data_IF_076429685995
#
_entry.id   IF_076429685995
#
_cell.length_a   1.000
_cell.length_b   1.000
_cell.length_c   1.000
_cell.angle_alpha   90.00
_cell.angle_beta   90.00
_cell.angle_gamma   90.00
#
_symmetry.space_group_name_H-M   'P 1'
#
loop_
_entity.id
_entity.type
_entity.pdbx_description
1 polymer ?
#
# COMPACT_ATOMS: atom_id res chain seq x y z
N UNK A 1 18.95 12.62 -31.83
CA UNK A 1 17.08 13.44 -31.70
C UNK A 1 17.45 13.34 -30.03
N UNK A 2 16.84 11.97 -29.18
CA UNK A 2 16.98 12.48 -28.52
C UNK A 2 18.24 13.05 -27.09
N UNK A 3 19.25 13.11 -27.72
CA UNK A 3 20.80 13.40 -27.23
C UNK A 3 20.09 15.20 -27.26
N UNK A 4 19.92 15.45 -28.44
CA UNK A 4 19.52 16.72 -28.86
C UNK A 4 18.82 17.46 -27.76
N UNK A 5 18.07 16.58 -27.72
CA UNK A 5 16.66 17.24 -26.66
C UNK A 5 16.99 17.36 -25.10
N UNK A 6 17.87 16.14 -24.91
CA UNK A 6 18.60 16.18 -23.33
C UNK A 6 19.22 17.41 -23.70
N UNK A 7 20.15 17.61 -24.14
CA UNK A 7 21.59 19.09 -24.28
C UNK A 7 20.06 20.21 -24.15
N UNK A 8 19.37 20.10 -24.95
CA UNK A 8 18.60 21.57 -25.18
C UNK A 8 17.90 21.92 -23.29
N UNK A 9 17.42 20.92 -22.92
CA UNK A 9 16.94 21.17 -21.73
C UNK A 9 17.46 21.11 -20.65
N UNK A 10 19.08 20.52 -20.64
CA UNK A 10 20.38 20.46 -19.45
C UNK A 10 20.57 22.04 -19.94
N UNK A 11 20.22 22.81 -20.86
CA UNK A 11 20.67 24.26 -20.98
C UNK A 11 19.45 24.90 -20.50
N UNK A 12 18.10 24.84 -20.28
CA UNK A 12 17.52 25.37 -19.18
C UNK A 12 18.21 25.08 -17.99
N UNK A 13 19.00 25.62 -17.13
CA UNK A 13 19.24 25.63 -15.90
C UNK A 13 18.44 26.11 -15.39
N UNK A 14 17.30 24.68 -14.44
CA UNK A 14 16.27 25.15 -13.83
C UNK A 14 16.56 25.58 -12.08
N UNK A 15 17.18 26.85 -11.85
CA UNK A 15 17.84 26.75 -10.60
C UNK A 15 16.62 27.11 -9.61
N UNK A 16 14.85 27.63 -10.01
CA UNK A 16 14.24 27.75 -8.83
C UNK A 16 12.90 27.37 -9.88
N UNK A 17 12.03 26.03 -10.36
CA UNK A 17 10.93 25.62 -10.64
C UNK A 17 10.55 25.99 -9.27
N UNK A 18 9.59 27.09 -9.06
CA UNK A 18 8.46 26.81 -7.78
C UNK A 18 8.22 25.83 -7.25
N UNK A 19 8.27 24.91 -5.87
CA UNK A 19 7.34 24.18 -5.87
C UNK A 19 5.69 23.61 -6.40
N UNK A 20 5.30 25.14 -7.06
CA UNK A 20 3.98 25.22 -7.20
C UNK A 20 3.49 24.73 -8.84
N UNK A 21 5.02 25.07 -9.47
CA UNK A 21 4.64 24.54 -10.67
C UNK A 21 5.01 23.27 -11.07
N UNK A 22 5.93 22.93 -10.05
CA UNK A 22 6.30 21.70 -9.71
C UNK A 22 5.30 20.18 -9.74
N UNK A 23 4.35 20.81 -8.77
CA UNK A 23 2.98 20.08 -8.64
C UNK A 23 2.04 20.54 -9.50
N UNK A 24 2.45 21.13 -9.74
CA UNK A 24 1.15 21.84 -11.59
C UNK A 24 1.36 20.33 -12.65
N UNK A 25 3.00 20.88 -12.67
CA UNK A 25 3.24 19.71 -13.80
C UNK A 25 3.26 18.05 -13.40
N UNK A 26 3.29 18.00 -11.79
CA UNK A 26 2.95 16.58 -11.59
C UNK A 26 1.89 16.08 -11.48
N UNK A 27 0.99 16.75 -11.29
CA UNK A 27 -0.53 16.72 -11.45
C UNK A 27 -1.11 16.38 -13.04
N UNK A 28 -0.70 17.19 -13.96
CA UNK A 28 -1.26 17.37 -14.94
C UNK A 28 -0.40 16.38 -15.80
N UNK A 29 0.48 16.17 -15.58
CA UNK A 29 1.70 15.35 -16.26
C UNK A 29 1.25 13.60 -15.52
N UNK A 30 0.93 13.54 -14.43
CA UNK A 30 0.59 12.57 -13.99
C UNK A 30 -1.24 12.01 -14.47
N UNK A 31 -1.76 12.68 -14.74
CA UNK A 31 -3.32 12.44 -14.98
C UNK A 31 -3.51 12.26 -16.23
N UNK A 32 -2.78 12.86 -17.40
CA UNK A 32 -1.81 12.87 -18.70
C UNK A 32 -1.40 10.92 -18.71
N UNK A 33 -0.40 10.90 -17.81
CA UNK A 33 0.09 9.76 -17.49
C UNK A 33 -1.03 8.74 -17.30
N UNK A 34 -1.75 8.76 -16.23
CA UNK A 34 -2.44 7.62 -15.92
C UNK A 34 -3.39 7.40 -17.08
N UNK A 35 -4.17 8.29 -17.54
CA UNK A 35 -5.15 8.45 -18.35
C UNK A 35 -4.65 7.80 -19.96
N UNK A 36 -3.15 7.93 -20.24
CA UNK A 36 -2.59 7.10 -21.83
C UNK A 36 -2.37 5.97 -21.10
N UNK A 37 -2.02 5.61 -20.40
CA UNK A 37 -1.74 3.69 -19.65
C UNK A 37 -3.18 3.43 -19.37
N UNK A 38 -4.08 3.84 -18.57
CA UNK A 38 -5.84 3.23 -18.88
C UNK A 38 -5.95 2.72 -20.27
N UNK A 39 -5.59 3.49 -21.65
CA UNK A 39 -5.68 3.03 -22.68
C UNK A 39 -5.05 1.89 -22.96
N UNK A 40 -3.86 1.92 -22.30
CA UNK A 40 -3.72 0.56 -22.65
C UNK A 40 -3.93 -0.73 -21.74
N UNK A 41 -4.99 -0.66 -21.25
CA UNK A 41 -5.21 -1.37 -20.21
C UNK A 41 -4.49 -1.72 -18.94
N UNK A 42 -3.38 -0.55 -18.99
CA UNK A 42 -2.54 -0.95 -17.32
C UNK A 42 -2.92 -0.09 -16.38
N UNK A 43 -2.96 -0.53 -15.49
CA UNK A 43 -3.44 0.50 -14.43
C UNK A 43 -3.01 1.69 -14.31
N UNK A 44 -3.77 2.95 -14.13
CA UNK A 44 -3.47 4.10 -13.70
C UNK A 44 -2.48 4.85 -13.12
N UNK A 45 -1.99 3.80 -12.06
CA UNK A 45 -0.78 4.24 -11.05
C UNK A 45 0.82 4.05 -11.62
N UNK A 46 0.80 2.86 -12.46
CA UNK A 46 2.01 2.85 -13.26
C UNK A 46 1.91 3.87 -14.04
N UNK A 47 0.90 4.89 -14.71
CA UNK A 47 1.27 5.91 -15.59
C UNK A 47 1.70 7.05 -14.28
N UNK A 48 1.18 6.96 -13.28
CA UNK A 48 1.57 8.16 -12.79
C UNK A 48 3.06 8.41 -11.91
N UNK A 49 3.73 6.86 -11.73
CA UNK A 49 4.99 6.63 -11.68
C UNK A 49 6.00 6.68 -12.34
N UNK A 50 5.82 6.53 -13.44
CA UNK A 50 6.65 6.33 -14.81
C UNK A 50 6.44 7.95 -15.54
N UNK A 51 5.24 9.13 -15.07
CA UNK A 51 5.43 9.95 -15.16
C UNK A 51 6.78 11.11 -14.05
N UNK A 52 6.42 10.25 -13.09
CA UNK A 52 7.30 10.79 -12.07
C UNK A 52 8.87 10.50 -12.11
N UNK A 53 9.20 9.39 -12.76
CA UNK A 53 10.33 8.25 -12.98
C UNK A 53 10.98 9.62 -14.00
N UNK A 54 9.78 10.10 -15.26
CA UNK A 54 10.47 11.01 -16.43
C UNK A 54 10.95 12.30 -15.43
N UNK A 55 10.28 12.92 -14.69
CA UNK A 55 10.41 14.22 -13.97
C UNK A 55 11.65 14.14 -13.28
N UNK A 56 11.93 13.15 -12.43
CA UNK A 56 12.58 13.08 -11.26
C UNK A 56 13.79 12.44 -11.57
N UNK A 57 14.52 11.70 -10.94
CA UNK A 57 16.29 11.62 -10.11
C UNK A 57 16.57 10.76 -11.60
N UNK A 58 16.33 9.77 -11.97
CA UNK A 58 16.60 8.94 -12.72
C UNK A 58 16.30 9.74 -14.43
N UNK A 59 15.30 10.71 -14.40
CA UNK A 59 14.80 11.05 -15.98
C UNK A 59 15.55 11.90 -16.10
N UNK A 60 14.87 13.26 -16.50
CA UNK A 60 14.90 14.91 -16.60
C UNK A 60 15.41 15.30 -15.45
N UNK A 61 15.55 15.21 -14.19
CA UNK A 61 15.72 15.74 -13.14
C UNK A 61 15.31 16.77 -13.02
N UNK A 62 14.19 17.17 -13.56
CA UNK A 62 13.14 18.18 -12.82
C UNK A 62 12.85 18.62 -11.42
N UNK A 63 12.73 17.30 -10.91
CA UNK A 63 12.40 17.37 -9.24
C UNK A 63 13.78 16.49 -8.70
N UNK A 64 14.41 17.62 -7.78
CA UNK A 64 16.00 17.25 -7.46
C UNK A 64 15.70 16.95 -5.67
N UNK A 65 16.70 15.76 -5.03
CA UNK A 65 16.34 15.93 -4.12
C UNK A 65 16.06 17.00 -2.90
N UNK A 66 16.57 17.68 -2.76
CA UNK A 66 15.55 18.67 -2.18
C UNK A 66 14.24 18.92 -1.80
N UNK A 67 14.04 19.55 -3.20
CA UNK A 67 12.03 19.00 -3.42
C UNK A 67 11.51 18.22 -2.88
N UNK A 68 11.91 16.63 -3.21
CA UNK A 68 11.67 15.65 -2.93
C UNK A 68 11.76 15.70 -1.07
N UNK A 69 12.49 15.97 -0.19
CA UNK A 69 12.52 16.40 1.25
C UNK A 69 11.64 17.15 1.45
N UNK A 70 11.63 18.53 0.81
CA UNK A 70 10.36 19.12 1.44
C UNK A 70 8.86 18.73 1.09
N UNK A 71 8.43 18.06 0.39
CA UNK A 71 7.66 17.59 0.12
C UNK A 71 6.91 16.36 0.84
N UNK A 72 8.33 15.79 1.77
CA UNK A 72 7.44 14.74 2.79
C UNK A 72 7.19 14.85 3.38
N UNK A 73 6.37 15.69 4.38
CA UNK A 73 4.72 16.07 5.23
C UNK A 73 3.72 15.88 4.00
N UNK A 74 3.84 16.09 3.08
CA UNK A 74 2.84 15.94 2.12
C UNK A 74 2.76 14.23 1.31
N UNK A 75 4.04 13.87 1.35
CA UNK A 75 3.54 12.46 1.41
C UNK A 75 3.50 11.67 3.18
N UNK A 76 3.57 12.26 3.72
CA UNK A 76 2.82 11.59 4.90
C UNK A 76 1.54 11.89 4.91
N UNK A 77 1.02 13.16 4.54
CA UNK A 77 -0.39 13.38 4.65
C UNK A 77 -1.29 12.06 3.39
N UNK A 78 -0.80 12.45 2.28
CA UNK A 78 -0.89 11.32 1.16
C UNK A 78 -1.47 9.95 1.59
N UNK A 79 -0.28 9.42 2.92
CA UNK A 79 -0.41 8.13 2.67
C UNK A 79 -1.63 7.75 4.47
N UNK A 80 -1.39 9.11 5.27
CA UNK A 80 -3.00 9.28 6.14
C UNK A 80 -3.90 9.31 5.50
N UNK A 81 -4.54 9.43 4.31
CA UNK A 81 -5.59 9.42 3.22
C UNK A 81 -6.02 8.13 3.17
N UNK A 82 -4.55 7.13 2.37
CA UNK A 82 -4.95 6.46 2.24
C UNK A 82 -5.23 5.38 3.24
N UNK A 83 -4.62 5.07 4.59
CA UNK A 83 -4.70 4.40 5.50
C UNK A 83 -6.39 4.16 6.22
N UNK A 84 -6.46 5.94 6.49
CA UNK A 84 -8.28 6.55 6.91
C UNK A 84 -8.94 5.74 6.10
N UNK A 85 -8.84 6.10 4.76
CA UNK A 85 -10.14 5.24 3.53
C UNK A 85 -9.82 3.72 3.85
N UNK A 86 -9.07 3.17 4.21
CA UNK A 86 -8.59 1.62 3.88
C UNK A 86 -9.30 1.18 5.45
N UNK A 87 -9.11 2.08 6.60
CA UNK A 87 -9.72 1.86 7.58
C UNK A 87 -11.25 2.19 7.52
N UNK A 88 -11.95 2.89 7.20
CA UNK A 88 -13.46 2.79 6.67
C UNK A 88 -13.57 1.77 5.64
N UNK A 89 -13.11 0.73 5.06
CA UNK A 89 -13.57 -0.44 4.51
C UNK A 89 -13.78 -1.62 5.32
N UNK A 90 -13.65 -1.38 6.47
CA UNK A 90 -13.03 -2.74 7.50
C UNK A 90 -14.40 -2.23 8.33
N UNK A 91 -15.48 -2.98 7.77
CA UNK A 91 -16.42 -2.88 8.34
C UNK A 91 -17.30 -4.22 9.18
N UNK A 92 -17.31 -4.19 10.67
CA UNK A 92 -18.12 -5.29 10.99
C UNK A 92 -19.12 -5.83 10.31
N UNK A 93 -20.39 -4.87 9.81
CA UNK A 93 -21.54 -5.44 8.82
C UNK A 93 -21.11 -6.45 8.02
N UNK A 94 -19.49 -6.10 7.36
CA UNK A 94 -19.10 -6.67 5.85
C UNK A 94 -18.74 -8.22 6.90
N UNK A 95 -18.08 -8.30 8.16
CA UNK A 95 -17.33 -9.66 8.56
C UNK A 95 -18.92 -10.08 8.98
N UNK A 96 -19.93 -9.89 9.72
CA UNK A 96 -21.18 -10.32 9.83
C UNK A 96 -21.94 -10.94 8.66
N UNK A 97 -21.90 -10.42 7.69
CA UNK A 97 -22.37 -10.68 6.81
C UNK A 97 -22.00 -11.73 5.80
N UNK A 98 -20.43 -12.01 5.55
CA UNK A 98 -19.89 -13.08 4.70
C UNK A 98 -19.29 -14.13 5.39
N UNK A 99 -20.00 -13.78 6.81
CA UNK A 99 -19.78 -15.42 7.64
C UNK A 99 -18.41 -15.89 8.21
N UNK A 100 -18.28 -17.37 8.82
CA UNK A 100 -17.11 -17.64 9.51
C UNK A 100 -16.14 -18.29 8.08
N UNK A 101 -16.43 -18.71 6.93
CA UNK A 101 -16.35 -19.03 5.68
C UNK A 101 -15.23 -17.86 5.35
N UNK A 102 -15.40 -17.02 5.23
CA UNK A 102 -14.90 -15.66 4.34
C UNK A 102 -13.41 -15.13 5.20
N UNK A 103 -13.83 -15.55 6.29
CA UNK A 103 -12.83 -14.81 7.44
C UNK A 103 -11.75 -16.24 7.49
N UNK A 104 -12.10 -17.12 7.61
CA UNK A 104 -10.80 -18.48 7.38
C UNK A 104 -9.99 -17.86 6.13
N UNK A 105 -10.73 -17.85 4.97
CA UNK A 105 -10.23 -17.66 3.38
C UNK A 105 -9.16 -16.70 3.44
N UNK A 106 -9.82 -15.41 3.69
CA UNK A 106 -8.84 -13.95 3.97
C UNK A 106 -7.85 -14.41 4.65
N UNK A 107 -7.91 -14.85 6.08
CA UNK A 107 -6.58 -15.06 6.75
C UNK A 107 -5.75 -16.03 6.60
N UNK A 108 -6.23 -17.36 5.86
CA UNK A 108 -5.47 -18.28 5.42
C UNK A 108 -4.46 -17.92 4.03
N UNK A 109 -5.30 -16.82 3.33
CA UNK A 109 -4.80 -16.62 1.42
C UNK A 109 -4.35 -15.60 1.99
N UNK A 110 -3.99 -14.48 2.99
CA UNK A 110 -3.28 -13.46 3.24
C UNK A 110 -1.36 -13.82 3.90
N UNK A 111 -2.27 -14.43 5.30
CA UNK A 111 -0.71 -15.03 5.95
C UNK A 111 -0.03 -16.12 5.22
N UNK A 112 -0.69 -16.92 4.42
CA UNK A 112 0.06 -18.23 4.02
C UNK A 112 1.21 -17.50 3.35
N UNK A 113 0.56 -16.44 1.99
CA UNK A 113 1.92 -16.19 1.27
C UNK A 113 3.08 -15.08 2.28
N UNK A 114 2.43 -14.39 3.21
CA UNK A 114 2.88 -14.04 3.65
C UNK A 114 4.46 -14.21 4.52
N UNK A 115 3.92 -15.43 5.05
CA UNK A 115 4.99 -16.32 5.55
C UNK A 115 6.09 -17.26 5.17
N UNK A 116 5.73 -17.80 3.38
CA UNK A 116 6.12 -18.18 2.63
C UNK A 116 7.27 -17.35 1.57
N UNK A 117 6.89 -15.97 1.36
CA UNK A 117 7.49 -15.05 0.73
C UNK A 117 8.58 -14.50 1.56
N UNK A 118 8.04 -13.86 2.94
CA UNK A 118 8.92 -13.63 4.04
C UNK A 118 10.62 -15.19 3.82
N UNK A 119 9.80 -15.80 4.48
CA UNK A 119 10.74 -17.04 4.42
C UNK A 119 11.51 -17.27 3.32
N UNK A 120 11.05 -17.49 2.29
CA UNK A 120 11.90 -17.68 0.84
C UNK A 120 12.88 -16.52 0.09
N UNK A 121 12.30 -15.22 0.88
CA UNK A 121 13.47 -14.14 0.48
C UNK A 121 14.19 -13.95 1.23
N UNK A 122 14.47 -14.00 2.72
CA UNK A 122 14.55 -14.37 3.64
C UNK A 122 15.87 -15.32 3.83
N UNK A 123 15.82 -16.28 3.35
CA UNK A 123 16.17 -17.62 3.20
C UNK A 123 17.77 -17.22 1.97
N UNK A 124 16.75 -17.01 0.53
CA UNK A 124 17.45 -16.97 -0.70
C UNK A 124 18.55 -15.19 -0.66
N UNK A 125 17.57 -14.09 0.05
CA UNK A 125 18.75 -13.05 0.18
C UNK A 125 19.82 -13.50 1.08
N UNK A 126 19.61 -14.47 2.21
CA UNK A 126 21.16 -14.51 2.91
C UNK A 126 22.04 -15.51 2.37
N UNK A 127 21.31 -15.87 1.40
CA UNK A 127 22.68 -16.94 0.53
C UNK A 127 23.28 -15.75 -0.62
N UNK A 128 22.19 -14.97 -0.74
CA UNK A 128 22.60 -13.83 -1.97
C UNK A 128 23.64 -13.10 -1.70
N UNK A 129 23.20 -12.10 -0.34
CA UNK A 129 23.79 -11.19 0.04
C UNK A 129 24.02 -11.06 1.43
N UNK A 130 24.68 -12.23 2.06
CA UNK A 130 24.90 -12.72 3.49
C UNK A 130 23.54 -12.66 4.66
N UNK A 131 23.90 -12.94 5.71
CA UNK A 131 22.89 -13.12 6.58
C UNK A 131 22.72 -11.76 7.42
N UNK A 132 22.15 -10.59 6.91
CA UNK A 132 22.08 -9.06 7.62
C UNK A 132 20.43 -9.00 8.32
N UNK A 133 20.54 -8.25 8.68
CA UNK A 133 19.27 -8.08 9.68
C UNK A 133 18.38 -7.57 8.37
N UNK A 134 18.73 -6.23 7.57
CA UNK A 134 18.92 -5.73 6.46
C UNK A 134 17.85 -6.76 5.28
N UNK A 135 18.34 -8.08 5.30
CA UNK A 135 18.09 -9.22 4.24
C UNK A 135 16.35 -9.76 4.96
N UNK A 136 16.44 -9.80 6.12
CA UNK A 136 14.70 -10.17 6.56
C UNK A 136 13.99 -8.90 7.09
N UNK A 137 14.02 -7.72 7.18
CA UNK A 137 13.44 -6.15 7.06
C UNK A 137 12.71 -6.54 5.39
N UNK A 138 13.58 -6.84 4.34
CA UNK A 138 13.03 -6.80 3.23
C UNK A 138 12.25 -7.67 2.97
N UNK A 139 12.45 -9.05 3.64
CA UNK A 139 11.63 -10.36 3.17
C UNK A 139 9.95 -10.04 3.54
N UNK A 140 10.28 -9.34 5.19
CA UNK A 140 8.99 -9.10 5.88
C UNK A 140 8.02 -8.35 4.87
N UNK A 141 8.84 -7.37 4.49
CA UNK A 141 8.57 -6.02 3.59
C UNK A 141 7.96 -6.63 2.57
N UNK A 142 8.37 -7.56 1.74
CA UNK A 142 8.17 -8.21 0.32
C UNK A 142 6.82 -8.77 1.24
N UNK A 143 6.95 -9.86 2.01
CA UNK A 143 6.01 -10.59 2.37
C UNK A 143 4.60 -10.29 2.52
N UNK A 144 5.00 -8.99 3.20
CA UNK A 144 3.19 -8.06 3.70
C UNK A 144 2.74 -7.99 2.59
N UNK A 145 3.08 -7.50 1.01
CA UNK A 145 2.98 -6.76 0.20
C UNK A 145 2.95 -7.88 -0.51
N UNK A 146 3.17 -9.15 -0.56
CA UNK A 146 2.22 -10.57 -0.89
C UNK A 146 0.97 -10.98 -0.71
N UNK A 147 0.50 -10.43 0.51
CA UNK A 147 -0.71 -10.57 0.82
C UNK A 147 -1.93 -9.79 -0.17
N UNK A 148 -1.63 -8.94 -0.45
CA UNK A 148 -2.15 -7.89 -1.43
C UNK A 148 -2.73 -8.78 -2.47
N UNK A 149 -4.12 -8.48 -3.10
CA UNK A 149 -4.88 -9.45 -3.73
C UNK A 149 -5.46 -8.25 -4.86
N UNK A 150 -5.49 -7.95 -6.13
CA UNK A 150 -6.23 -6.81 -6.80
C UNK A 150 -7.21 -7.63 -7.45
N UNK A 151 -8.48 -8.44 -6.93
CA UNK A 151 -9.17 -8.72 -8.01
C UNK A 151 -9.73 -8.40 -9.25
N UNK A 152 -9.41 -6.87 -9.46
CA UNK A 152 -10.19 -5.76 -10.05
C UNK A 152 -10.49 -6.40 -11.69
N UNK A 153 -9.70 -7.47 -12.01
CA UNK A 153 -9.30 -7.95 -13.46
C UNK A 153 -10.62 -9.36 -12.92
N UNK A 154 -10.32 -10.02 -12.15
CA UNK A 154 -11.18 -11.32 -12.14
C UNK A 154 -12.88 -10.48 -12.08
N UNK A 155 -12.80 -9.45 -11.08
CA UNK A 155 -14.44 -9.18 -10.68
C UNK A 155 -14.54 -8.20 -12.25
N UNK A 156 -14.31 -7.73 -12.79
CA UNK A 156 -14.48 -6.81 -14.28
C UNK A 156 -15.46 -7.94 -15.01
N UNK A 157 -14.73 -9.35 -14.71
CA UNK A 157 -14.73 -10.36 -15.78
C UNK A 157 -16.22 -10.75 -15.10
N UNK A 158 -16.21 -11.12 -13.74
CA UNK A 158 -17.28 -11.91 -13.23
C UNK A 158 -18.76 -10.89 -13.41
N UNK A 159 -18.46 -9.44 -13.20
CA UNK A 159 -19.48 -8.09 -13.47
C UNK A 159 -20.38 -8.23 -15.13
N UNK A 160 -19.12 -8.78 -16.12
CA UNK A 160 -19.08 -8.59 -17.44
C UNK A 160 -20.67 -9.93 -17.52
N UNK A 161 -19.99 -10.96 -17.15
CA UNK A 161 -20.47 -12.21 -17.69
C UNK A 161 -21.85 -12.27 -16.44
N UNK A 162 -22.29 -11.24 -16.08
CA UNK A 162 -23.12 -11.37 -14.77
C UNK A 162 -23.01 -12.47 -13.93
N UNK A 163 -22.09 -13.40 -13.56
CA UNK A 163 -22.17 -14.34 -12.98
C UNK A 163 -22.77 -14.41 -11.68
N UNK A 164 -23.09 -15.40 -11.18
CA UNK A 164 -23.51 -15.62 -9.46
C UNK A 164 -23.44 -16.97 -9.12
N UNK A 165 -22.72 -17.15 -7.79
CA UNK A 165 -22.73 -18.72 -6.89
C UNK A 165 -22.04 -18.40 -5.93
N UNK A 166 -21.55 -19.12 -5.31
CA UNK A 166 -20.45 -19.31 -3.85
C UNK A 166 -19.63 -18.85 -4.50
N UNK A 167 -18.40 -19.18 -5.39
CA UNK A 167 -17.39 -18.51 -5.71
C UNK A 167 -17.51 -17.46 -6.45
N UNK A 168 -18.05 -16.70 -6.74
CA UNK A 168 -18.45 -15.04 -7.28
C UNK A 168 -18.62 -14.78 -6.19
N UNK A 169 -19.79 -14.84 -5.04
CA UNK A 169 -19.52 -14.15 -4.15
C UNK A 169 -18.30 -14.31 -2.63
N UNK A 170 -18.07 -15.38 -3.17
CA UNK A 170 -16.46 -15.87 -1.89
C UNK A 170 -15.79 -14.19 -3.23
N UNK A 171 -15.35 -14.31 -4.04
CA UNK A 171 -14.54 -13.51 -4.82
C UNK A 171 -15.04 -11.99 -4.07
N UNK A 172 -15.87 -11.59 -4.19
CA UNK A 172 -15.93 -10.12 -4.24
C UNK A 172 -16.08 -10.26 -2.68
N UNK A 173 -16.58 -11.36 -1.62
CA UNK A 173 -16.40 -11.52 -0.55
C UNK A 173 -14.95 -10.98 0.21
N UNK A 174 -13.83 -11.73 -0.35
CA UNK A 174 -12.37 -11.30 -0.48
C UNK A 174 -12.08 -9.79 -0.77
N UNK A 175 -12.34 -9.72 -1.70
CA UNK A 175 -11.99 -8.49 -2.21
C UNK A 175 -12.36 -6.98 -1.46
N UNK A 176 -13.37 -7.06 -0.83
CA UNK A 176 -13.64 -6.23 0.10
C UNK A 176 -12.94 -6.13 1.33
N UNK A 177 -12.34 -6.78 1.59
CA UNK A 177 -11.44 -7.07 2.96
C UNK A 177 -9.93 -7.30 2.53
N UNK A 178 -9.62 -7.72 1.76
CA UNK A 178 -7.53 -8.32 1.56
C UNK A 178 -7.34 -6.95 1.65
N UNK A 179 -7.70 -5.84 1.04
CA UNK A 179 -7.00 -4.57 1.32
C UNK A 179 -6.55 -3.94 2.70
N UNK A 180 -7.55 -4.47 3.54
CA UNK A 180 -7.11 -4.23 4.90
C UNK A 180 -6.05 -5.21 5.74
N UNK A 181 -6.42 -6.73 5.25
CA UNK A 181 -5.42 -7.61 5.72
C UNK A 181 -4.01 -7.07 5.15
N UNK A 182 -3.90 -6.74 4.04
CA UNK A 182 -2.59 -6.52 3.54
C UNK A 182 -1.77 -5.47 4.14
N UNK A 183 -2.56 -4.07 4.57
CA UNK A 183 -2.07 -2.86 4.65
C UNK A 183 -1.93 -3.50 6.78
N UNK A 184 -2.76 -3.94 7.40
CA UNK A 184 -2.29 -4.29 8.83
C UNK A 184 -1.39 -5.67 8.61
N UNK A 185 -1.00 -6.27 7.92
CA UNK A 185 0.31 -6.94 7.82
C UNK A 185 1.45 -5.94 7.28
N UNK A 186 1.08 -5.23 6.75
CA UNK A 186 2.19 -4.29 6.28
C UNK A 186 2.96 -3.21 7.41
N UNK A 187 2.33 -3.03 8.09
CA UNK A 187 1.88 -2.02 9.07
C UNK A 187 2.59 -2.66 10.29
N UNK A 188 2.48 -4.15 10.92
CA UNK A 188 3.03 -4.80 11.50
C UNK A 188 4.57 -5.00 11.26
N UNK A 189 4.22 -5.39 9.51
CA UNK A 189 6.39 -5.74 8.83
C UNK A 189 6.74 -4.54 9.30
N UNK A 190 6.13 -3.67 8.92
CA UNK A 190 7.33 -2.08 8.92
C UNK A 190 7.61 -1.74 10.13
N UNK A 191 6.84 -1.95 11.49
CA UNK A 191 7.27 -2.09 12.49
C UNK A 191 8.55 -2.64 12.87
N UNK A 192 8.25 -3.88 12.45
CA UNK A 192 9.50 -5.34 12.96
C UNK A 192 10.18 -4.74 11.95
N UNK A 193 10.28 -4.38 10.91
CA UNK A 193 11.45 -4.18 9.68
C UNK A 193 12.19 -3.04 10.31
N UNK A 194 11.71 -2.32 10.87
CA UNK A 194 12.14 -0.51 11.58
C UNK A 194 12.97 -1.34 12.58
N UNK A 195 12.37 -2.21 13.71
CA UNK A 195 13.07 -2.37 14.78
C UNK A 195 14.74 -3.42 14.45
N UNK A 196 14.89 -4.12 13.65
CA UNK A 196 15.59 -5.19 12.81
C UNK A 196 16.72 -4.48 12.24
N UNK A 197 16.16 -3.18 11.44
CA UNK A 197 17.05 -2.41 10.22
C UNK A 197 17.93 -1.31 11.19
N UNK A 198 17.03 -0.73 12.44
CA UNK A 198 17.54 0.48 13.11
C UNK A 198 18.37 0.22 14.49
N UNK A 199 19.02 -1.28 14.50
CA UNK A 199 19.73 -1.34 15.34
C UNK A 199 21.48 -1.02 15.75
N UNK A 200 20.96 1.07 15.78
CA UNK A 200 21.86 1.81 16.99
C UNK A 200 21.42 2.17 17.87
N UNK A 201 21.89 1.34 18.96
CA UNK A 201 22.18 1.64 20.43
C UNK A 201 21.41 0.63 21.32
N UNK A 202 20.39 0.11 21.53
CA UNK A 202 19.53 -0.56 22.07
C UNK A 202 19.62 -2.37 22.18
N UNK A 203 19.96 -2.43 23.52
CA UNK A 203 20.12 -4.09 23.99
C UNK A 203 18.81 -5.23 23.15
N UNK A 204 19.10 -6.26 23.27
CA UNK A 204 18.08 -7.13 22.51
C UNK A 204 16.68 -7.13 23.69
N UNK A 205 16.65 -6.85 24.56
CA UNK A 205 14.96 -6.24 25.22
C UNK A 205 14.32 -5.33 24.24
N UNK A 206 15.38 -4.28 23.66
CA UNK A 206 14.78 -2.86 23.13
C UNK A 206 13.74 -3.41 21.42
N UNK A 207 14.43 -4.19 21.08
CA UNK A 207 14.10 -5.03 19.74
C UNK A 207 12.76 -5.64 19.79
N UNK A 208 12.07 -6.35 21.25
CA UNK A 208 11.42 -7.01 21.26
C UNK A 208 10.10 -6.16 21.98
N UNK A 209 10.02 -5.05 22.70
CA UNK A 209 9.52 -4.24 23.51
C UNK A 209 8.79 -2.96 22.08
N UNK A 210 10.00 -2.50 21.54
CA UNK A 210 9.55 -1.53 20.64
C UNK A 210 8.39 -1.75 19.56
N UNK A 211 8.37 -2.89 18.68
CA UNK A 211 7.41 -3.09 18.11
C UNK A 211 6.21 -3.20 18.96
N UNK A 212 5.73 -3.75 19.85
CA UNK A 212 4.56 -3.78 20.70
C UNK A 212 4.43 -2.15 21.15
N UNK A 213 5.02 -1.64 21.14
CA UNK A 213 4.95 -0.13 21.69
C UNK A 213 4.50 0.79 20.17
N UNK A 214 5.19 0.61 19.23
CA UNK A 214 4.60 0.83 17.93
C UNK A 214 3.26 0.82 18.08
N UNK A 215 3.03 -0.68 17.83
CA UNK A 215 1.32 -1.37 17.57
C UNK A 215 0.79 -1.04 18.53
N UNK A 216 0.74 -0.87 20.04
CA UNK A 216 -0.32 -0.74 20.69
C UNK A 216 -0.48 0.86 21.02
N UNK A 217 0.42 1.84 21.04
CA UNK A 217 0.81 2.95 20.86
C UNK A 217 -0.52 3.41 19.39
N UNK A 218 -0.25 3.00 18.50
CA UNK A 218 -0.74 3.35 17.33
C UNK A 218 -2.08 3.13 17.13
N UNK A 219 -2.32 2.03 17.84
CA UNK A 219 -4.11 1.68 17.92
C UNK A 219 -4.80 2.46 18.75
N UNK A 220 -3.72 2.64 20.03
CA UNK A 220 -4.60 3.54 20.91
C UNK A 220 -4.81 5.19 20.27
N UNK A 221 -3.79 5.75 19.86
CA UNK A 221 -3.73 7.02 19.46
C UNK A 221 -5.30 7.01 18.28
N UNK A 222 -5.40 6.01 17.80
CA UNK A 222 -6.35 5.49 16.38
C UNK A 222 -7.56 5.58 17.03
N UNK A 223 -8.01 4.32 18.28
CA UNK A 223 -9.22 4.58 18.54
C UNK A 223 -9.35 5.88 19.83
N UNK A 224 -8.72 6.33 19.97
CA UNK A 224 -8.75 8.06 20.95
C UNK A 224 -9.37 9.06 19.84
N UNK A 225 -8.57 8.93 18.80
CA UNK A 225 -8.88 9.88 17.90
C UNK A 225 -10.34 9.87 16.86
N UNK A 226 -10.50 8.35 16.64
CA UNK A 226 -11.40 7.68 16.07
C UNK A 226 -12.62 7.81 16.80
N UNK A 227 -12.95 7.75 17.96
CA UNK A 227 -13.90 8.05 18.85
C UNK A 227 -14.31 9.52 18.89
N UNK A 228 -13.54 10.25 18.95
CA UNK A 228 -13.60 12.04 18.66
C UNK A 228 -14.12 12.53 17.77
N UNK A 229 -13.68 11.57 16.36
CA UNK A 229 -14.33 11.90 14.89
C UNK A 229 -15.13 11.73 14.84
N UNK A 230 -15.95 10.84 15.21
CA UNK A 230 -17.13 9.80 15.39
C UNK A 230 -18.09 10.83 16.30
N UNK A 231 -17.59 11.15 17.38
CA UNK A 231 -18.72 12.08 17.96
C UNK A 231 -18.79 13.41 17.23
N UNK A 232 -17.70 13.91 15.99
CA UNK A 232 -17.69 15.11 15.92
C UNK A 232 -18.57 15.16 14.67
N UNK A 233 -18.77 13.97 14.01
CA UNK A 233 -19.07 13.46 12.47
C UNK A 233 -20.81 13.53 12.94
N UNK A 234 -20.75 12.96 14.00
CA UNK A 234 -22.25 12.66 14.36
C UNK A 234 -23.70 13.91 14.34
N UNK A 235 -22.55 15.12 15.41
CA UNK A 235 -23.19 16.26 15.29
C UNK A 235 -23.29 16.79 14.17
N UNK A 236 -22.69 16.98 13.30
CA UNK A 236 -22.54 17.91 11.73
C UNK A 236 -23.56 16.68 10.79
N UNK A 237 -24.04 17.91 9.56
CA UNK A 237 -24.98 17.28 8.37
C UNK A 237 -24.40 17.43 7.43
N UNK A 238 -24.00 18.84 7.20
CA UNK A 238 -22.92 19.40 6.24
C UNK A 238 -21.72 18.54 5.61
N UNK A 239 -21.83 17.95 4.44
CA UNK A 239 -19.99 17.81 3.80
C UNK A 239 -19.42 18.15 3.92
N UNK A 240 -18.86 19.69 4.07
CA UNK A 240 -17.96 20.22 3.60
C UNK A 240 -17.26 20.34 4.98
N UNK A 241 -18.00 20.17 6.38
CA UNK A 241 -17.68 20.50 7.35
C UNK A 241 -17.07 19.06 7.66
N UNK A 242 -17.89 17.80 7.37
CA UNK A 242 -17.21 16.46 7.53
C UNK A 242 -16.06 16.62 6.84
N UNK A 243 -15.88 16.68 5.86
CA UNK A 243 -14.79 17.12 5.53
C UNK A 243 -13.05 17.61 5.93
N UNK A 244 -13.43 18.36 6.38
CA UNK A 244 -12.77 19.89 6.98
C UNK A 244 -12.54 18.75 8.11
N UNK A 245 -13.24 18.50 8.99
CA UNK A 245 -12.95 17.58 10.31
C UNK A 245 -12.21 16.07 9.98
N UNK A 246 -12.06 15.59 9.04
CA UNK A 246 -12.01 14.33 8.68
C UNK A 246 -10.12 14.22 8.00
N UNK A 247 -10.47 15.57 7.46
CA UNK A 247 -8.79 16.07 7.27
C UNK A 247 -7.87 16.39 7.83
N UNK A 248 -8.79 17.41 9.43
CA UNK A 248 -7.80 17.36 10.20
C UNK A 248 -7.61 16.31 11.33
N UNK A 249 -8.66 15.51 10.88
CA UNK A 249 -7.97 14.23 12.52
C UNK A 249 -6.95 13.32 11.58
N UNK A 250 -6.94 13.34 10.12
CA UNK A 250 -5.85 12.64 9.53
C UNK A 250 -5.00 12.99 9.85
N UNK A 251 -4.34 14.97 9.59
CA UNK A 251 -3.03 15.81 10.11
C UNK A 251 -3.05 15.34 11.30
N UNK A 252 -3.48 15.38 12.58
CA UNK A 252 -3.59 15.28 13.78
C UNK A 252 -2.98 14.56 14.29
N UNK A 253 -3.71 12.78 13.55
CA UNK A 253 -3.27 11.71 13.95
C UNK A 253 -2.08 11.31 13.42
N UNK A 254 -1.53 11.88 11.89
CA UNK A 254 -0.59 12.00 11.22
C UNK A 254 0.92 12.81 12.46
N UNK A 255 0.71 13.47 12.54
CA UNK A 255 1.43 14.64 13.49
C UNK A 255 1.88 13.85 14.79
N UNK A 256 0.85 13.41 15.61
CA UNK A 256 0.60 12.37 17.04
C UNK A 256 1.52 11.28 16.61
N UNK A 257 1.17 10.58 15.74
CA UNK A 257 1.72 9.35 15.25
C UNK A 257 3.28 9.26 14.66
N UNK A 258 3.47 10.30 14.39
CA UNK A 258 5.25 11.15 13.99
C UNK A 258 5.96 11.38 14.92
N UNK A 259 5.25 12.41 15.93
CA UNK A 259 5.69 12.29 17.53
C UNK A 259 6.27 11.61 18.27
N UNK A 260 5.14 10.33 18.62
CA UNK A 260 5.31 9.55 19.47
C UNK A 260 6.52 8.30 19.02
N UNK A 261 6.33 8.42 17.83
CA UNK A 261 7.43 7.51 17.13
C UNK A 261 6.45 6.10 17.17
N UNK A 262 5.69 6.14 16.53
CA UNK A 262 4.50 5.31 16.68
C UNK A 262 3.73 4.60 14.82
N UNK A 263 3.45 3.69 14.97
CA UNK A 263 2.86 3.50 13.27
C UNK A 263 1.83 4.12 13.05
N UNK A 264 2.09 5.10 11.87
CA UNK A 264 1.29 5.80 11.33
C UNK A 264 0.04 5.31 10.67
N UNK A 265 0.50 4.57 10.23
CA UNK A 265 -0.75 3.95 9.18
C UNK A 265 -1.62 2.63 9.79
N UNK A 266 -0.85 2.36 11.05
CA UNK A 266 -1.96 1.78 11.77
C UNK A 266 -2.62 2.40 12.91
N UNK A 267 -1.93 3.74 12.93
CA UNK A 267 -3.10 4.48 13.75
C UNK A 267 -4.07 5.47 13.28
N UNK A 268 -3.64 5.44 11.23
CA UNK A 268 -4.87 6.20 10.94
C UNK A 268 -5.61 4.81 10.24
N UNK A 269 -5.34 3.89 10.20
CA UNK A 269 -6.52 2.83 9.78
C UNK A 269 -7.43 2.36 10.81
N UNK A 270 -6.64 2.55 12.12
CA UNK A 270 -7.54 2.02 13.49
C UNK A 270 -8.51 3.49 13.54
N UNK A 271 -8.04 4.65 13.37
CA UNK A 271 -9.24 5.61 13.35
C UNK A 271 -10.38 5.56 12.01
N UNK A 272 -10.05 5.21 11.05
CA UNK A 272 -10.78 4.83 9.51
C UNK A 272 -11.91 3.85 10.32
N UNK A 273 -11.21 2.51 11.32
CA UNK A 273 -12.22 1.22 11.37
C UNK A 273 -13.23 2.17 12.63
N UNK A 274 -12.64 3.13 13.60
CA UNK A 274 -13.60 3.11 14.57
C UNK A 274 -14.54 4.08 14.17
N UNK A 275 -14.51 4.90 13.32
CA UNK A 275 -15.16 6.10 12.66
C UNK A 275 -16.40 4.83 12.22
N UNK A 276 -16.20 4.07 11.09
CA UNK A 276 -16.79 3.57 10.33
C UNK A 276 -17.96 2.43 11.21
N UNK A 277 -17.12 2.17 11.83
CA UNK A 277 -17.84 0.70 13.28
C UNK A 277 -18.59 1.34 13.95
N UNK A 278 -18.82 2.65 14.48
CA UNK A 278 -19.20 3.48 15.63
C UNK A 278 -19.95 4.34 15.26
N UNK A 279 -20.20 4.88 14.10
CA UNK A 279 -21.30 5.97 13.52
C UNK A 279 -21.62 5.20 11.89
N UNK A 280 -21.82 4.12 11.75
CA UNK A 280 -21.92 3.40 10.11
C UNK A 280 -22.86 4.10 9.05
N UNK A 281 -24.40 4.90 9.10
CA UNK A 281 -24.84 5.76 8.52
C UNK A 281 -24.60 7.11 8.24
N UNK A 282 -23.51 7.84 9.48
CA UNK A 282 -22.92 8.84 9.10
C UNK A 282 -21.36 9.03 8.34
N UNK A 283 -21.01 8.31 9.04
CA UNK A 283 -19.60 7.93 8.53
C UNK A 283 -19.58 7.55 6.84
N UNK A 284 -20.69 6.95 6.10
CA UNK A 284 -20.20 6.68 4.77
C UNK A 284 -20.37 8.32 4.27
N UNK A 285 -21.14 8.94 4.69
CA UNK A 285 -21.18 10.64 4.44
C UNK A 285 -19.79 10.64 4.33
N UNK A 286 -19.17 10.89 5.36
CA UNK A 286 -17.52 11.71 5.19
C UNK A 286 -16.82 11.06 4.67
N UNK A 287 -16.74 9.58 4.41
CA UNK A 287 -15.59 8.93 3.81
C UNK A 287 -15.62 8.85 2.17
N UNK A 288 -17.04 9.07 1.78
CA UNK A 288 -17.61 9.85 0.41
C UNK A 288 -16.93 11.01 -0.23
N UNK A 289 -17.13 12.17 0.72
CA UNK A 289 -16.30 13.46 0.51
C UNK A 289 -14.96 13.24 0.92
N UNK A 290 -14.35 12.41 1.29
CA UNK A 290 -12.91 12.11 1.35
C UNK A 290 -12.48 11.32 0.21
N UNK A 291 -13.02 10.24 -0.27
CA UNK A 291 -13.07 10.08 -0.97
C UNK A 291 -13.19 10.85 -2.41
N UNK A 292 -14.24 12.02 -2.34
CA UNK A 292 -13.93 12.46 -3.84
C UNK A 292 -12.72 13.98 -3.84
N UNK A 293 -11.89 13.73 -2.80
CA UNK A 293 -11.11 14.70 -2.51
C UNK A 293 -9.84 14.21 -2.62
N UNK A 294 -9.51 12.91 -2.07
CA UNK A 294 -8.33 12.05 -2.37
C UNK A 294 -7.72 12.05 -3.91
N UNK A 295 -8.30 11.93 -4.98
CA UNK A 295 -7.54 11.39 -6.55
C UNK A 295 -6.66 12.40 -6.88
N UNK A 296 -6.52 13.83 -6.96
CA UNK A 296 -5.61 14.65 -7.11
C UNK A 296 -3.84 14.36 -5.93
N UNK A 297 -4.90 14.29 -4.67
CA UNK A 297 -3.65 13.80 -3.71
C UNK A 297 -3.14 12.51 -4.17
N UNK A 298 -3.65 11.10 -4.72
CA UNK A 298 -2.87 10.10 -5.13
C UNK A 298 -2.27 10.32 -6.12
N UNK A 299 -2.79 11.38 -7.25
CA UNK A 299 -2.02 11.12 -8.40
C UNK A 299 -0.14 12.25 -7.82
N UNK A 300 -0.43 13.34 -7.22
CA UNK A 300 0.53 13.66 -6.89
C UNK A 300 1.44 13.00 -5.81
N UNK A 301 1.06 12.02 -5.17
CA UNK A 301 1.99 11.15 -4.51
C UNK A 301 2.50 10.48 -4.98
N UNK A 302 2.01 9.30 -5.68
CA UNK A 302 2.73 8.67 -7.15
C UNK A 302 3.71 9.38 -7.88
N UNK A 303 3.18 10.75 -8.22
CA UNK A 303 4.66 11.40 -9.40
C UNK A 303 5.63 11.23 -8.37
N UNK A 304 5.50 11.90 -7.39
CA UNK A 304 6.44 12.07 -6.21
C UNK A 304 7.55 11.02 -5.96
N UNK A 305 6.50 9.72 -5.74
CA UNK A 305 7.41 8.63 -5.36
C UNK A 305 8.12 8.46 -6.69
N UNK A 306 7.52 7.84 -7.45
CA UNK A 306 8.04 8.10 -9.05
C UNK A 306 9.21 8.75 -8.85
N UNK A 307 9.36 9.74 -8.90
CA UNK A 307 10.37 10.99 -8.91
C UNK A 307 11.77 10.51 -8.14
N UNK A 308 11.44 10.46 -6.98
CA UNK A 308 12.34 9.39 -6.02
C UNK A 308 13.00 8.42 -6.82
N UNK A 309 12.81 7.14 -7.48
CA UNK A 309 13.49 5.98 -7.77
C UNK A 309 14.47 6.38 -8.44
N UNK A 310 15.80 5.32 -8.53
CA UNK A 310 16.58 5.29 -9.26
C UNK A 310 16.60 4.27 -9.67
N UNK A 311 17.06 4.23 -10.64
CA UNK A 311 16.92 2.77 -11.72
C UNK A 311 18.39 2.16 -11.75
N UNK A 312 19.52 2.32 -10.97
CA UNK A 312 21.07 2.41 -11.42
C UNK A 312 21.26 0.81 -10.38
N UNK A 313 20.54 0.13 -10.65
CA UNK A 313 20.70 -1.21 -9.42
C UNK A 313 19.79 -2.79 -10.39
N UNK A 314 19.16 -2.45 -11.33
CA UNK A 314 18.89 -4.55 -11.87
C UNK A 314 20.18 -5.08 -12.08
N UNK A 315 20.60 -5.63 -10.91
CA UNK A 315 21.42 -6.70 -10.98
C UNK A 315 20.75 -7.96 -10.96
N UNK A 316 21.48 -9.07 -11.67
CA UNK A 316 21.16 -10.87 -12.07
C UNK A 316 20.24 -11.36 -10.59
N UNK A 317 20.94 -10.83 -9.40
CA UNK A 317 20.42 -11.23 -8.36
C UNK A 317 18.82 -10.65 -7.77
N UNK A 318 18.93 -9.23 -8.43
CA UNK A 318 17.57 -8.66 -8.10
C UNK A 318 16.11 -9.11 -9.14
N UNK A 319 16.71 -9.77 -10.50
CA UNK A 319 16.09 -10.19 -11.03
C UNK A 319 15.49 -11.57 -10.78
N UNK A 320 16.34 -12.85 -9.64
CA UNK A 320 16.49 -13.97 -9.03
C UNK A 320 15.26 -14.03 -7.98
N UNK A 321 15.56 -12.84 -7.16
CA UNK A 321 14.47 -12.13 -6.54
C UNK A 321 12.72 -12.08 -6.61
N UNK A 322 12.85 -11.43 -7.77
CA UNK A 322 11.63 -11.18 -8.53
C UNK A 322 11.06 -12.46 -8.88
N UNK A 323 11.36 -13.26 -9.38
CA UNK A 323 11.49 -14.89 -9.53
C UNK A 323 10.56 -15.45 -8.37
N UNK A 324 11.47 -15.90 -7.50
CA UNK A 324 11.53 -16.26 -6.30
C UNK A 324 9.96 -15.93 -5.38
N UNK A 325 10.05 -14.55 -5.74
CA UNK A 325 8.76 -13.53 -4.69
C UNK A 325 7.58 -13.84 -5.35
N UNK A 326 7.55 -13.86 -7.03
CA UNK A 326 6.44 -14.85 -7.79
C UNK A 326 6.08 -16.07 -7.58
N UNK A 327 6.80 -16.57 -7.90
CA UNK A 327 6.97 -18.32 -7.71
C UNK A 327 6.37 -18.14 -5.93
N UNK A 328 6.63 -17.70 -4.99
CA UNK A 328 6.11 -17.65 -3.63
C UNK A 328 4.63 -17.24 -3.05
N UNK A 329 5.17 -16.07 -3.93
CA UNK A 329 3.16 -15.73 -3.55
C UNK A 329 2.35 -16.54 -4.27
N UNK A 330 2.46 -16.60 -5.63
CA UNK A 330 1.11 -17.98 -6.60
C UNK A 330 1.08 -19.04 -5.56
N UNK A 331 2.36 -19.53 -5.33
CA UNK A 331 2.39 -20.75 -4.52
C UNK A 331 1.47 -20.66 -3.21
N UNK A 332 1.83 -19.36 -2.43
CA UNK A 332 1.54 -19.48 -1.36
C UNK A 332 -0.60 -19.24 -0.91
N UNK A 333 -0.88 -17.85 -2.42
CA UNK A 333 -1.88 -17.60 -2.19
C UNK A 333 -2.48 -18.92 -2.67
N UNK A 334 -2.24 -20.19 -3.36
CA UNK A 334 -2.64 -21.32 -3.77
C UNK A 334 -3.31 -22.15 -2.85
N UNK A 335 -1.91 -22.19 -1.81
CA UNK A 335 -2.23 -23.26 -0.81
C UNK A 335 -2.77 -22.53 0.02
N UNK A 336 -2.89 -21.17 0.48
CA UNK A 336 -3.86 -20.49 1.36
C UNK A 336 -5.64 -20.75 1.21
N UNK A 337 -5.30 -20.19 -0.44
CA UNK A 337 -6.99 -20.24 -0.48
C UNK A 337 -7.10 -21.68 -0.31
N UNK A 338 -6.67 -23.11 -0.90
CA UNK A 338 -7.08 -24.43 -0.62
C UNK A 338 -7.41 -24.32 0.86
N UNK A 339 -6.36 -24.42 1.55
CA UNK A 339 -6.40 -24.42 3.09
C UNK A 339 -7.61 -23.92 3.96
N UNK A 340 -7.75 -22.50 3.50
CA UNK A 340 -9.29 -21.60 4.17
C UNK A 340 -10.44 -22.38 3.48
N UNK A 341 -10.72 -22.26 2.39
CA UNK A 341 -11.70 -23.07 1.48
C UNK A 341 -12.18 -24.22 2.20
N UNK A 342 -10.98 -25.33 2.62
CA UNK A 342 -11.08 -27.03 3.27
C UNK A 342 -11.76 -26.66 4.56
N UNK A 343 -10.99 -25.73 5.35
CA UNK A 343 -11.33 -25.19 6.39
C UNK A 343 -12.22 -24.81 7.02
N UNK A 344 -13.15 -23.97 6.01
CA UNK A 344 -13.82 -22.98 6.56
C UNK A 344 -15.32 -24.40 5.54
N UNK A 345 -15.26 -25.55 5.24
CA UNK A 345 -15.93 -26.41 4.40
C UNK A 345 -17.12 -25.43 3.09
N UNK A 346 -16.02 -24.66 2.37
CA UNK A 346 -16.38 -23.97 1.38
C UNK A 346 -17.29 -24.99 0.17
N UNK A 347 -17.83 -25.15 -0.45
CA UNK A 347 -18.30 -25.56 -1.75
C UNK A 347 -17.28 -26.46 -3.02
N UNK A 348 -17.49 -27.21 -3.08
CA UNK A 348 -16.11 -28.23 -3.75
C UNK A 348 -15.47 -26.90 -5.18
N UNK A 349 -16.38 -26.40 -5.70
CA UNK A 349 -15.79 -25.33 -6.92
C UNK A 349 -15.27 -24.54 -6.25
N UNK A 350 -15.55 -23.82 -4.88
CA UNK A 350 -14.29 -22.45 -4.29
C UNK A 350 -13.39 -23.19 -4.28
N UNK A 351 -13.31 -24.03 -3.63
CA UNK A 351 -12.18 -25.40 -3.20
C UNK A 351 -11.07 -25.15 -4.47
N UNK A 352 -11.71 -25.35 -5.64
CA UNK A 352 -11.27 -25.66 -6.87
C UNK A 352 -10.72 -24.48 -7.67
N UNK A 353 -11.47 -23.52 -7.61
CA UNK A 353 -11.56 -21.92 -8.51
C UNK A 353 -11.23 -21.41 -7.97
N UNK A 354 -10.81 -21.04 -6.68
CA UNK A 354 -10.42 -19.82 -6.07
C UNK A 354 -8.93 -19.45 -6.13
N UNK A 355 -8.33 -20.49 -5.86
CA UNK A 355 -7.06 -19.83 -6.13
C UNK A 355 -6.53 -19.51 -7.23
N UNK A 356 -7.00 -19.56 -8.21
CA UNK A 356 -6.66 -18.58 -9.50
C UNK A 356 -7.03 -17.71 -9.50
N UNK A 357 -8.16 -17.68 -9.17
CA UNK A 357 -8.68 -16.52 -9.29
C UNK A 357 -8.51 -14.96 -8.07
N UNK A 358 -7.40 -15.31 -7.67
CA UNK A 358 -6.39 -14.39 -6.39
C UNK A 358 -5.13 -13.83 -7.04
N UNK A 359 -4.57 -14.20 -7.61
CA UNK A 359 -3.58 -14.12 -8.44
C UNK A 359 -2.77 -13.15 -8.81
N UNK A 360 -4.14 -12.19 -9.13
CA UNK A 360 -3.64 -10.70 -9.65
C UNK A 360 -2.93 -10.23 -8.52
N UNK A 361 -2.04 -9.12 -9.00
CA UNK A 361 -1.64 -8.13 -7.96
C UNK A 361 -1.43 -7.27 -8.58
N UNK A 362 -2.36 -5.86 -8.17
CA UNK A 362 -1.94 -4.36 -8.62
C UNK A 362 -1.97 -3.17 -8.15
N UNK A 363 -2.85 -2.24 -7.78
CA UNK A 363 -2.96 -1.00 -7.38
C UNK A 363 -2.48 -0.70 -6.03
N UNK A 364 -2.69 -1.79 -4.83
CA UNK A 364 -2.64 -1.83 -3.88
C UNK A 364 -0.82 -2.63 -3.22
N UNK A 365 -0.78 -3.82 -4.00
CA UNK A 365 0.86 -3.87 -4.02
C UNK A 365 2.05 -2.74 -4.29
N UNK A 366 1.91 -2.05 -5.29
CA UNK A 366 2.03 -0.93 -5.94
C UNK A 366 2.39 0.08 -4.78
N UNK A 367 1.33 0.46 -4.44
CA UNK A 367 1.27 1.49 -3.58
C UNK A 367 1.56 1.01 -2.05
N UNK A 368 1.27 -0.73 -1.87
CA UNK A 368 2.83 -1.14 -0.51
C UNK A 368 4.32 -0.51 -0.93
N UNK A 369 4.67 -1.16 -1.80
CA UNK A 369 5.88 -0.85 -2.31
C UNK A 369 6.70 0.08 -2.15
N UNK A 370 5.84 1.29 -2.82
CA UNK A 370 6.16 2.55 -2.48
C UNK A 370 6.10 3.43 -1.20
N UNK A 371 5.03 3.05 -0.09
CA UNK A 371 5.01 3.14 0.81
C UNK A 371 6.49 2.75 1.92
N UNK A 372 6.55 1.01 1.66
CA UNK A 372 7.72 1.01 2.71
C UNK A 372 9.47 1.92 1.56
N UNK A 373 9.15 1.93 0.64
CA UNK A 373 10.43 2.56 0.18
C UNK A 373 10.03 4.66 0.72
N UNK A 374 9.34 4.93 0.82
CA UNK A 374 9.27 6.05 1.97
C UNK A 374 9.65 6.34 3.39
N UNK A 375 9.05 4.75 3.84
CA UNK A 375 9.68 4.52 5.45
C UNK A 375 11.39 3.84 5.13
N UNK A 376 11.47 2.88 4.51
CA UNK A 376 13.01 2.75 4.40
C UNK A 376 13.78 2.92 3.22
N UNK A 377 14.01 4.45 3.31
CA UNK A 377 15.19 5.33 1.94
C UNK A 377 16.17 4.81 1.59
N UNK A 378 16.72 4.26 0.43
CA UNK A 378 17.68 4.00 0.24
C UNK A 378 17.55 2.79 -0.71
N UNK A 379 18.32 1.80 -0.72
CA UNK A 379 18.77 0.49 -1.18
C UNK A 379 17.29 -0.55 -1.01
N UNK A 380 16.60 -0.40 0.01
CA UNK A 380 15.67 -1.54 0.40
C UNK A 380 14.47 -0.90 -0.49
N UNK A 381 13.99 0.61 -0.49
CA UNK A 381 12.85 0.97 -0.91
C UNK A 381 13.21 0.65 -2.81
N UNK A 382 13.83 1.12 -2.72
CA UNK A 382 14.41 1.25 -4.69
C UNK A 382 13.89 -0.64 -4.85
N UNK A 383 14.43 -1.67 -4.05
CA UNK A 383 14.44 -2.85 -4.60
C UNK A 383 12.79 -3.20 -4.40
N UNK A 384 12.46 -2.91 -3.28
CA UNK A 384 11.05 -3.24 -3.30
C UNK A 384 10.23 -2.68 -4.33
N UNK A 385 10.50 -1.25 -4.59
CA UNK A 385 9.56 -1.24 -5.85
C UNK A 385 9.84 -1.63 -7.28
N UNK A 386 11.02 -1.99 -7.29
CA UNK A 386 11.26 -2.85 -8.75
C UNK A 386 10.72 -4.13 -8.61
N UNK A 387 11.11 -4.89 -7.30
CA UNK A 387 10.92 -6.38 -7.14
C UNK A 387 9.00 -5.78 -7.85
N UNK A 388 8.62 -5.19 -6.88
CA UNK A 388 6.44 -5.18 -7.00
C UNK A 388 6.12 -5.37 -8.23
N UNK A 389 7.04 -3.41 -8.71
CA UNK A 389 6.68 -2.89 -10.00
C UNK A 389 7.01 -4.75 -11.23
N UNK A 390 7.98 -4.59 -11.40
CA UNK A 390 8.09 -6.29 -12.03
C UNK A 390 7.12 -6.87 -12.09
N UNK A 391 6.52 -7.86 -11.11
CA UNK A 391 5.66 -8.47 -10.75
C UNK A 391 4.24 -8.60 -10.95
N UNK A 392 4.13 -7.46 -10.70
CA UNK A 392 2.76 -6.48 -11.17
C UNK A 392 2.46 -6.50 -12.78
N UNK A 393 3.49 -6.53 -13.83
CA UNK A 393 3.44 -6.39 -14.84
C UNK A 393 3.73 -7.65 -15.37
N UNK A 394 3.63 -8.51 -14.55
CA UNK A 394 3.55 -10.28 -14.73
C UNK A 394 2.40 -10.85 -14.89
N UNK A 395 1.79 -10.49 -13.32
CA UNK A 395 0.42 -10.96 -13.36
C UNK A 395 -0.73 -10.11 -13.12
#
# INVERSE_FOLDING_TARGET
MFEQITHMLAKISFPHLNVLFLLGLALFGGTIGGRLFQKLRIPKVVGYIIIGILIGQSGLKIVDSDIIEALRPFNYFALGLIGFMVGGELKKEIFLKYGKQLVYILLCEGITPFLLVSLSIGIAGTFLFGPTPFVWGLALLLGAISSATDPASTTSVLKEYKTRGPLTATILGIVALDDGLALLLFAISSSIAGALIGHMGGGTLSAIIQPFYEIGGAIVIGVLSGLVLSKIIKKYTEKERMLAFSIGAVLLVTGLSLAANVSMLLALMTLGVIVVNFEPQKSKDAFSVVEGFTPPIYVLFFVLVGAKLKFSHMTVSIALLVFIYLLFCMLGKAIGANIGARLSRAPSRVIKYLPFSLFSQAGIAIGLSILAAQHFPGNIGNTLVIIITGTTFIT
#
